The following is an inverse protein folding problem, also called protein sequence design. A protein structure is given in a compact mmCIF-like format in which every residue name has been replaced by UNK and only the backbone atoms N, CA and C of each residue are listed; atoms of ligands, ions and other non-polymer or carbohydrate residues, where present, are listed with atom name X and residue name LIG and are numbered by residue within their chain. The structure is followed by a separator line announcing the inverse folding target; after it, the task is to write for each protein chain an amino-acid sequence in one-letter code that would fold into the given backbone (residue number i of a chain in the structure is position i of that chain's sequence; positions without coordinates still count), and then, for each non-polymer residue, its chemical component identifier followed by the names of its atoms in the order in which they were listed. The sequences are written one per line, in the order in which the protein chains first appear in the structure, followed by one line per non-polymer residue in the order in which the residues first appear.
data_IF_090221012589
#
_entry.id   IF_090221012589
#
_cell.length_a   1.000
_cell.length_b   1.000
_cell.length_c   1.000
_cell.angle_alpha   90.00
_cell.angle_beta   90.00
_cell.angle_gamma   90.00
#
_symmetry.space_group_name_H-M   'P 1'
#
loop_
_entity.id
_entity.type
_entity.pdbx_description
1 polymer ?
#
# COMPACT_ATOMS: atom_id res chain seq x y z
N UNK A 1 -12.73 -25.66 11.66
CA UNK A 1 -11.47 -25.44 12.31
C UNK A 1 -10.64 -24.62 11.63
N UNK A 2 -9.55 -25.38 10.96
CA UNK A 2 -8.44 -25.40 9.83
C UNK A 2 -8.66 -23.73 8.87
N UNK A 3 -9.75 -24.12 7.89
CA UNK A 3 -9.97 -23.32 6.66
C UNK A 3 -10.39 -21.98 7.89
N UNK A 4 -10.18 -21.43 8.30
CA UNK A 4 -10.27 -20.02 8.93
C UNK A 4 -9.19 -19.32 9.42
N UNK A 5 -8.08 -20.48 9.81
CA UNK A 5 -6.38 -20.33 10.28
C UNK A 5 -5.62 -20.22 8.81
N UNK A 6 -5.83 -20.87 8.20
CA UNK A 6 -5.52 -20.56 6.36
C UNK A 6 -6.10 -19.04 5.84
N UNK A 7 -6.71 -18.96 6.35
CA UNK A 7 -7.70 -17.59 5.11
C UNK A 7 -7.09 -16.51 5.91
N UNK A 8 -6.79 -16.41 7.43
CA UNK A 8 -6.38 -15.32 8.28
C UNK A 8 -5.06 -15.13 8.11
N UNK A 9 -4.20 -16.44 7.98
CA UNK A 9 -2.93 -16.12 7.29
C UNK A 9 -2.66 -15.91 6.05
N UNK A 10 -3.72 -15.95 5.25
CA UNK A 10 -3.37 -15.49 3.90
C UNK A 10 -3.73 -13.83 3.64
N UNK A 11 -4.48 -13.00 4.63
CA UNK A 11 -4.76 -12.08 4.62
C UNK A 11 -3.52 -11.28 5.24
N UNK A 12 -2.96 -11.68 6.59
CA UNK A 12 -1.87 -10.77 7.29
C UNK A 12 -0.71 -11.24 6.22
N UNK A 13 -0.43 -11.95 5.27
CA UNK A 13 0.71 -11.76 4.34
C UNK A 13 0.11 -11.31 3.06
N UNK A 14 -1.15 -10.98 2.71
CA UNK A 14 -1.23 -9.85 1.43
C UNK A 14 -1.39 -8.51 2.12
N UNK A 15 -1.55 -8.15 3.46
CA UNK A 15 -1.41 -6.69 4.23
C UNK A 15 -0.03 -6.44 4.65
N UNK A 16 0.74 -7.26 5.04
CA UNK A 16 2.65 -7.09 4.49
C UNK A 16 3.20 -6.90 2.91
N UNK A 17 2.32 -7.69 2.25
CA UNK A 17 3.13 -7.06 1.03
C UNK A 17 2.89 -5.68 0.86
N UNK A 18 1.00 -5.44 0.85
CA UNK A 18 1.15 -4.36 0.71
C UNK A 18 1.29 -2.90 1.24
N UNK A 19 2.13 -3.43 2.54
CA UNK A 19 2.52 -2.32 3.29
C UNK A 19 4.21 -2.05 2.35
N UNK A 20 4.53 -3.47 2.21
CA UNK A 20 5.96 -3.05 1.26
C UNK A 20 5.85 -2.55 0.28
N UNK A 21 4.78 -2.66 -0.44
CA UNK A 21 4.71 -2.03 -1.79
C UNK A 21 4.66 -0.24 -1.78
N UNK A 22 3.68 -0.40 -0.78
CA UNK A 22 3.56 1.40 0.09
C UNK A 22 4.85 1.69 -0.35
N UNK A 23 5.55 1.71 0.97
CA UNK A 23 6.69 2.11 1.25
C UNK A 23 8.06 2.21 0.38
N UNK A 24 7.82 1.13 -0.66
CA UNK A 24 8.60 1.35 -2.00
C UNK A 24 8.04 2.59 -2.82
N UNK A 25 6.63 2.74 -2.98
CA UNK A 25 6.66 3.78 -3.87
C UNK A 25 6.35 5.17 -3.23
N UNK A 26 6.16 5.07 -1.82
CA UNK A 26 6.35 6.53 -1.24
C UNK A 26 7.68 7.13 -1.35
N UNK A 27 8.26 6.29 -1.26
CA UNK A 27 9.91 6.24 -1.17
C UNK A 27 10.63 6.98 -2.29
N UNK A 28 10.24 6.33 -3.33
CA UNK A 28 10.18 6.63 -4.89
C UNK A 28 9.77 7.93 -5.04
N UNK A 29 8.32 8.39 -4.68
CA UNK A 29 7.45 9.22 -4.91
C UNK A 29 8.54 10.59 -4.75
N UNK A 30 9.12 10.46 -2.89
CA UNK A 30 10.10 11.51 -2.21
C UNK A 30 11.30 11.88 -3.06
N UNK A 31 11.47 10.41 -3.54
CA UNK A 31 12.91 10.76 -3.87
C UNK A 31 12.70 11.75 -5.54
N UNK A 32 12.33 11.46 -6.16
CA UNK A 32 11.38 12.26 -7.31
C UNK A 32 11.48 13.51 -7.31
N UNK A 33 10.48 13.60 -6.12
CA UNK A 33 9.82 14.46 -5.78
C UNK A 33 11.34 16.19 -5.06
N UNK A 34 12.22 15.13 -4.52
CA UNK A 34 12.95 16.18 -4.20
C UNK A 34 14.21 16.58 -4.93
N UNK A 35 14.46 15.52 -6.22
CA UNK A 35 14.94 15.77 -7.22
C UNK A 35 14.73 16.69 -8.69
N UNK A 36 13.60 16.61 -8.94
CA UNK A 36 13.10 17.15 -9.95
C UNK A 36 11.55 18.06 -8.89
N UNK A 37 10.18 18.11 -8.95
CA UNK A 37 9.29 19.23 -8.34
C UNK A 37 7.82 17.92 -8.00
N UNK A 38 7.36 18.53 -6.66
CA UNK A 38 5.87 17.73 -6.75
C UNK A 38 5.02 17.95 -7.46
N UNK A 39 5.17 18.42 -8.36
CA UNK A 39 4.30 18.88 -9.70
C UNK A 39 4.65 18.18 -10.48
N UNK A 40 5.95 17.32 -10.72
CA UNK A 40 6.47 16.67 -11.82
C UNK A 40 5.39 15.89 -12.17
N UNK A 41 4.91 15.67 -13.57
CA UNK A 41 3.51 14.58 -14.02
C UNK A 41 4.07 12.91 -13.13
N UNK A 42 5.31 12.56 -13.41
CA UNK A 42 5.79 11.28 -12.71
C UNK A 42 5.48 11.27 -11.06
N UNK A 43 5.86 12.04 -10.14
CA UNK A 43 5.49 12.37 -9.55
C UNK A 43 3.84 11.95 -8.65
N UNK A 44 2.99 13.46 -8.99
CA UNK A 44 1.79 12.68 -9.67
C UNK A 44 0.71 11.49 -10.18
N UNK A 45 1.71 11.28 -10.59
CA UNK A 45 0.95 9.42 -11.34
C UNK A 45 1.62 8.17 -9.80
N UNK A 46 2.45 8.64 -9.75
CA UNK A 46 3.17 8.02 -8.28
C UNK A 46 2.08 8.08 -7.28
N UNK A 47 1.82 9.46 -6.41
CA UNK A 47 0.87 9.55 -5.83
C UNK A 47 -0.43 9.04 -6.01
N UNK A 48 -0.98 9.12 -7.16
CA UNK A 48 -2.47 8.41 -7.38
C UNK A 48 -2.26 6.29 -7.44
N UNK A 49 -0.80 6.45 -7.63
CA UNK A 49 -0.76 4.57 -7.24
C UNK A 49 -0.64 4.51 -5.97
N UNK A 50 0.05 5.62 -5.25
CA UNK A 50 -0.08 5.03 -3.43
C UNK A 50 -1.28 5.03 -2.79
N UNK A 51 -2.01 5.94 -3.11
CA UNK A 51 -3.30 6.23 -2.77
C UNK A 51 -3.97 4.80 -3.01
N UNK A 52 -3.91 4.52 -4.08
CA UNK A 52 -4.57 3.11 -4.82
C UNK A 52 -4.25 1.77 -3.35
N UNK A 53 -2.75 1.81 -3.52
CA UNK A 53 -2.74 1.02 -2.47
C UNK A 53 -2.54 1.35 -1.28
N UNK A 54 -2.71 2.45 -1.01
CA UNK A 54 -3.68 2.43 0.51
C UNK A 54 -4.87 2.15 0.86
N UNK A 55 -5.61 2.66 -0.49
CA UNK A 55 -6.86 1.90 -0.31
C UNK A 55 -7.43 0.53 -0.39
N UNK A 56 -6.42 -0.23 -1.09
CA UNK A 56 -6.53 -1.58 -0.96
C UNK A 56 -5.99 -1.89 0.50
N UNK A 57 -5.29 -1.91 1.46
CA UNK A 57 -4.91 -1.82 2.50
C UNK A 57 -5.80 -1.56 3.41
N UNK A 58 -6.34 -0.52 3.28
CA UNK A 58 -7.67 -0.45 4.19
C UNK A 58 -8.81 -1.52 3.92
N UNK A 59 -9.04 -1.42 2.89
CA UNK A 59 -10.12 -2.45 2.72
C UNK A 59 -9.61 -4.12 3.21
N UNK A 60 -8.33 -3.89 2.98
CA UNK A 60 -7.93 -5.18 3.91
C UNK A 60 -7.87 -5.58 5.08
N UNK A 61 -7.54 -4.42 5.88
CA UNK A 61 -7.41 -4.03 7.16
C UNK A 61 -8.84 -3.99 7.54
N UNK A 62 -9.78 -3.51 7.12
CA UNK A 62 -11.12 -3.23 7.79
C UNK A 62 -11.86 -4.92 7.72
N UNK A 63 -11.22 -5.64 6.22
CA UNK A 63 -11.61 -7.35 6.26
C UNK A 63 -11.37 -7.90 7.45
N UNK A 64 -10.26 -7.42 8.26
CA UNK A 64 -9.75 -8.16 9.41
C UNK A 64 -9.92 -8.12 10.57
N UNK A 65 -11.17 -6.99 10.53
CA UNK A 65 -11.94 -6.25 11.91
C UNK A 65 -10.66 -5.47 12.96
N UNK A 66 -9.55 -5.32 11.98
CA UNK A 66 -8.73 -3.87 12.61
C UNK A 66 -9.24 -2.59 12.14
N UNK A 67 -10.64 -2.26 13.05
CA UNK A 67 -10.74 -0.91 12.94
C UNK A 67 -11.95 -0.36 14.36
#
# INVERSE_FOLDING_TARGET
MLKNIWRRLKIDLNAKDLLVKIEDNRRKMVELGLSSSFLDERVVKMSYELDKLLNKYDEVAYRNGKR
#
